data_IF_778639190879
#
_entry.id   IF_778639190879
#
_cell.length_a   1.000
_cell.length_b   1.000
_cell.length_c   1.000
_cell.angle_alpha   90.00
_cell.angle_beta   90.00
_cell.angle_gamma   90.00
#
_symmetry.space_group_name_H-M   'P 1'
#
loop_
_entity.id
_entity.type
_entity.pdbx_description
1 polymer ?
#
# COMPACT_ATOMS: atom_id res chain seq x y z
N UNK A 1 43.69 12.59 -0.56
CA UNK A 1 42.26 13.40 -0.90
C UNK A 1 41.17 12.02 -0.04
N UNK A 2 40.73 13.03 1.22
CA UNK A 2 40.23 12.29 2.67
C UNK A 2 38.78 12.18 1.64
N UNK A 3 38.18 10.93 1.63
CA UNK A 3 36.86 11.59 1.50
C UNK A 3 36.12 10.85 3.19
N UNK A 4 36.79 11.77 3.94
CA UNK A 4 36.34 11.68 5.68
C UNK A 4 35.40 12.54 5.94
N UNK A 5 34.35 12.49 6.09
CA UNK A 5 32.74 13.42 6.81
C UNK A 5 32.27 13.90 5.80
N UNK A 6 31.50 13.03 4.60
CA UNK A 6 30.26 13.28 4.36
C UNK A 6 28.91 12.68 5.75
N UNK A 7 28.60 13.65 6.62
CA UNK A 7 27.92 13.43 7.28
C UNK A 7 26.35 12.70 6.64
N UNK A 8 25.98 11.69 6.98
CA UNK A 8 24.76 11.18 6.13
C UNK A 8 23.41 11.81 6.19
N UNK A 9 23.22 11.93 5.05
CA UNK A 9 22.06 12.96 4.93
C UNK A 9 20.81 12.50 6.15
N UNK A 10 20.03 14.05 6.79
CA UNK A 10 19.15 13.80 7.63
C UNK A 10 17.77 12.78 7.28
N UNK A 11 17.91 11.93 6.28
CA UNK A 11 17.11 11.06 5.72
C UNK A 11 17.35 10.01 6.31
N UNK A 12 16.69 9.11 6.75
CA UNK A 12 17.43 7.23 6.56
C UNK A 12 17.49 6.71 5.14
N UNK A 13 18.45 6.34 5.05
CA UNK A 13 19.36 5.52 4.20
C UNK A 13 18.34 4.74 3.80
N UNK A 14 18.29 4.74 2.18
CA UNK A 14 17.88 3.41 1.56
C UNK A 14 18.36 1.74 1.88
N UNK A 15 17.35 1.27 2.86
CA UNK A 15 17.78 0.13 3.51
C UNK A 15 18.40 0.07 4.70
N UNK A 16 17.96 1.09 5.36
CA UNK A 16 18.02 1.25 6.86
C UNK A 16 17.45 0.87 7.80
N UNK A 17 16.29 0.06 7.08
CA UNK A 17 15.72 -0.81 8.27
C UNK A 17 13.97 -1.28 7.68
N UNK A 18 13.23 -1.99 8.13
CA UNK A 18 11.95 -2.71 7.31
C UNK A 18 10.62 -1.70 6.54
N UNK A 19 10.96 -0.30 7.57
CA UNK A 19 10.07 0.81 7.29
C UNK A 19 10.66 2.15 6.51
N UNK A 20 11.31 1.23 5.69
CA UNK A 20 12.11 2.72 5.30
C UNK A 20 10.95 3.08 3.82
N UNK A 21 11.05 4.77 3.89
CA UNK A 21 10.13 4.86 2.75
C UNK A 21 8.81 4.43 2.86
N UNK A 22 8.68 4.04 4.25
CA UNK A 22 6.71 3.83 4.35
C UNK A 22 5.57 4.74 4.08
N UNK A 23 5.77 6.25 4.52
CA UNK A 23 5.16 7.38 4.01
C UNK A 23 4.90 7.28 2.95
N UNK A 24 6.09 7.03 1.93
CA UNK A 24 5.80 7.30 0.28
C UNK A 24 4.83 6.26 -0.09
N UNK A 25 5.07 4.88 0.18
CA UNK A 25 4.49 3.62 -0.25
C UNK A 25 2.60 3.68 0.19
N UNK A 26 2.97 4.30 1.59
CA UNK A 26 1.10 4.09 2.04
C UNK A 26 0.53 5.19 1.52
N UNK A 27 0.90 6.37 1.34
CA UNK A 27 0.14 7.77 0.42
C UNK A 27 0.06 7.13 -0.90
N UNK A 28 0.68 6.29 -1.94
CA UNK A 28 0.51 6.07 -3.09
C UNK A 28 -0.64 4.82 -2.93
N UNK A 29 -0.65 4.08 -2.27
CA UNK A 29 -1.61 2.32 -2.26
C UNK A 29 -3.21 3.07 -1.24
N UNK A 30 -2.75 4.29 -0.51
CA UNK A 30 -4.29 5.04 0.37
C UNK A 30 -4.58 5.59 -1.09
N UNK A 31 -3.98 6.08 -1.84
CA UNK A 31 -4.42 7.33 -3.31
C UNK A 31 -5.43 6.08 -4.02
N UNK A 32 -4.42 5.22 -4.16
CA UNK A 32 -4.98 3.74 -5.32
C UNK A 32 -6.05 3.01 -4.60
N UNK A 33 -6.08 2.96 -3.34
CA UNK A 33 -7.52 1.85 -2.80
C UNK A 33 -8.63 2.93 -2.62
N UNK A 34 -8.48 4.39 -2.31
CA UNK A 34 -9.31 5.05 -2.43
C UNK A 34 -10.11 5.27 -3.59
N UNK A 35 -9.44 5.53 -4.89
CA UNK A 35 -9.95 5.64 -6.12
C UNK A 35 -10.48 4.18 -6.77
N UNK A 36 -10.44 3.44 -6.45
CA UNK A 36 -10.48 1.61 -6.70
C UNK A 36 -11.92 1.62 -5.93
N UNK A 37 -11.83 1.75 -4.40
CA UNK A 37 -12.99 2.12 -3.40
C UNK A 37 -13.98 2.97 -3.71
N UNK A 38 -13.94 3.79 -4.50
CA UNK A 38 -15.31 4.29 -5.19
C UNK A 38 -16.15 3.78 -5.82
N UNK A 39 -15.17 2.47 -6.77
CA UNK A 39 -16.01 1.79 -7.75
C UNK A 39 -16.33 0.23 -7.34
N UNK A 40 -16.37 0.77 -6.03
CA UNK A 40 -16.76 -0.72 -5.40
C UNK A 40 -18.30 -0.75 -5.17
N UNK A 41 -18.87 -1.82 -5.77
CA UNK A 41 -20.61 -2.21 -5.78
C UNK A 41 -20.44 -2.49 -4.00
N UNK A 42 -21.57 -1.72 -3.30
CA UNK A 42 -21.94 -1.58 -2.38
C UNK A 42 -23.23 -1.86 -1.84
N UNK A 43 -23.84 -2.54 -1.24
CA UNK A 43 -25.05 -3.04 -1.55
C UNK A 43 -26.18 -2.23 -1.37
N UNK A 44 -27.13 -1.98 -2.52
CA UNK A 44 -28.36 -1.16 -2.11
C UNK A 44 -29.37 -0.62 -0.82
N UNK A 45 -28.78 -1.91 0.55
CA UNK A 45 -29.56 -1.55 1.32
C UNK A 45 -29.30 -0.85 2.47
N UNK A 46 -28.22 -0.05 1.94
CA UNK A 46 -28.00 1.20 2.54
C UNK A 46 -28.74 2.57 2.26
N UNK A 47 -29.16 2.87 2.65
CA UNK A 47 -30.18 3.82 2.32
C UNK A 47 -29.72 4.92 1.66
N UNK A 48 -28.70 5.85 2.15
CA UNK A 48 -28.40 6.93 2.27
C UNK A 48 -27.13 7.12 1.31
N UNK A 49 -26.95 8.14 0.46
CA UNK A 49 -25.66 7.88 -0.59
C UNK A 49 -24.53 8.36 0.12
N UNK A 50 -24.82 9.54 1.37
CA UNK A 50 -23.49 9.88 2.27
C UNK A 50 -22.63 8.28 3.09
N UNK A 51 -23.52 7.22 3.45
CA UNK A 51 -23.36 6.88 4.06
C UNK A 51 -22.64 4.90 2.98
N UNK A 52 -23.12 5.41 1.92
CA UNK A 52 -22.77 4.57 0.80
C UNK A 52 -20.94 5.07 0.37
N UNK A 53 -21.02 6.25 0.64
CA UNK A 53 -19.77 7.15 0.08
C UNK A 53 -18.71 6.35 1.18
N UNK A 54 -19.24 6.98 2.42
CA UNK A 54 -18.73 6.67 3.74
C UNK A 54 -17.65 5.45 3.40
N UNK A 55 -18.45 4.48 3.06
CA UNK A 55 -18.47 2.91 3.20
C UNK A 55 -17.26 2.24 2.28
N UNK A 56 -17.45 3.06 1.35
CA UNK A 56 -16.76 2.88 -0.18
C UNK A 56 -15.07 2.89 0.35
N UNK A 57 -15.54 4.42 0.79
CA UNK A 57 -14.14 4.83 1.41
C UNK A 57 -13.32 4.68 2.02
N UNK A 58 -14.00 3.97 3.40
CA UNK A 58 -13.46 3.56 4.20
C UNK A 58 -13.04 1.54 3.81
N UNK A 59 -13.41 1.07 2.89
CA UNK A 59 -13.13 -0.17 2.48
C UNK A 59 -12.22 0.10 1.87
N UNK A 60 -12.09 1.08 0.61
CA UNK A 60 -11.01 1.51 -0.04
C UNK A 60 -9.78 1.87 0.46
N UNK A 61 -9.53 2.53 1.70
CA UNK A 61 -8.59 3.29 2.47
C UNK A 61 -7.83 1.96 3.33
N UNK A 62 -8.68 1.20 3.74
CA UNK A 62 -8.28 0.15 4.35
C UNK A 62 -7.60 -1.14 3.74
N UNK A 63 -8.48 -1.45 2.11
CA UNK A 63 -7.02 -1.85 1.53
C UNK A 63 -6.17 -1.81 1.25
N UNK A 64 -6.10 0.19 0.78
CA UNK A 64 -4.83 0.86 0.96
C UNK A 64 -3.46 0.45 2.09
N UNK A 65 -4.01 0.35 3.40
CA UNK A 65 -3.71 0.13 4.34
C UNK A 65 -2.49 -0.49 4.66
N UNK A 66 -3.56 -1.91 3.86
CA UNK A 66 -3.01 -3.47 3.99
C UNK A 66 -2.04 -3.56 3.27
N UNK A 67 -2.46 -3.23 1.71
CA UNK A 67 -1.49 -3.08 0.67
C UNK A 67 -0.25 -2.38 0.77
N UNK A 68 -0.17 -1.34 1.26
CA UNK A 68 1.38 -0.37 1.85
C UNK A 68 2.18 -1.28 3.10
N UNK A 69 1.55 -1.67 3.71
CA UNK A 69 2.21 -2.96 5.09
C UNK A 69 2.82 -4.10 4.27
N UNK A 70 2.00 -4.61 3.41
CA UNK A 70 2.67 -5.83 2.85
C UNK A 70 3.59 -5.35 1.67
N UNK A 71 3.49 -4.46 0.91
CA UNK A 71 4.55 -3.94 -0.56
C UNK A 71 5.87 -3.59 0.25
N UNK A 72 5.28 -2.52 1.55
CA UNK A 72 6.67 -1.98 2.23
C UNK A 72 7.62 -3.14 2.94
N UNK A 73 7.21 -3.76 3.58
CA UNK A 73 7.82 -5.45 3.86
C UNK A 73 8.47 -5.85 2.43
N UNK A 74 7.76 -6.57 1.73
CA UNK A 74 8.37 -7.16 0.68
C UNK A 74 9.01 -6.16 -0.12
N UNK A 75 8.83 -5.24 -0.73
CA UNK A 75 9.71 -4.22 -1.89
C UNK A 75 11.26 -4.21 -0.36
N UNK A 76 11.15 -3.69 0.83
CA UNK A 76 12.39 -3.88 1.36
C UNK A 76 13.12 -4.99 1.62
N UNK A 77 12.42 -6.43 1.71
CA UNK A 77 13.08 -7.56 1.65
C UNK A 77 13.86 -8.06 0.53
N UNK A 78 12.75 -8.27 -0.34
CA UNK A 78 12.91 -8.72 -1.58
C UNK A 78 14.06 -7.65 -2.43
N UNK A 79 13.77 -6.35 -2.39
CA UNK A 79 14.43 -5.63 -3.27
C UNK A 79 14.77 -4.25 -3.22
N UNK A 80 15.84 -4.37 -2.02
CA UNK A 80 16.58 -3.26 -1.20
C UNK A 80 17.58 -2.74 -2.24
N UNK A 81 17.90 -3.26 -3.09
CA UNK A 81 18.89 -2.47 -4.59
C UNK A 81 18.02 -1.99 -5.82
N UNK A 82 16.33 -1.90 -5.55
CA UNK A 82 15.47 -1.27 -6.16
C UNK A 82 15.34 -1.96 -7.79
N UNK A 83 15.43 -2.96 -7.75
CA UNK A 83 15.62 -3.02 -9.55
C UNK A 83 13.89 -2.74 -9.84
N UNK A 84 13.86 -2.47 -10.78
CA UNK A 84 12.49 -1.49 -11.43
C UNK A 84 11.40 -2.52 -11.80
N UNK A 85 12.09 -3.83 -12.36
CA UNK A 85 10.86 -5.24 -12.48
C UNK A 85 10.55 -5.53 -11.37
N UNK A 86 11.59 -5.63 -10.97
CA UNK A 86 11.09 -6.47 -9.54
C UNK A 86 10.00 -5.31 -8.72
N UNK A 87 10.64 -3.88 -8.70
CA UNK A 87 9.12 -3.50 -7.69
C UNK A 87 7.79 -3.54 -8.76
N UNK A 88 7.47 -3.42 -9.60
CA UNK A 88 6.42 -3.82 -10.61
C UNK A 88 5.93 -4.64 -10.37
N UNK A 89 6.65 -6.17 -10.45
CA UNK A 89 6.12 -7.56 -9.83
C UNK A 89 5.79 -7.27 -8.58
N UNK A 90 6.27 -6.81 -7.38
CA UNK A 90 5.75 -7.01 -6.07
C UNK A 90 4.36 -6.18 -5.80
N UNK A 91 4.48 -5.04 -6.30
CA UNK A 91 3.38 -4.18 -6.42
C UNK A 91 2.39 -4.94 -7.30
N UNK A 92 1.55 -5.98 -8.70
CA UNK A 92 1.38 -6.84 -8.64
C UNK A 92 0.78 -7.80 -8.15
N UNK A 93 1.81 -8.23 -7.23
CA UNK A 93 1.77 -9.46 -6.23
C UNK A 93 0.75 -8.97 -5.16
N UNK A 94 1.49 -7.87 -4.49
CA UNK A 94 0.86 -6.87 -3.58
C UNK A 94 -0.79 -6.91 -3.67
N UNK A 95 -0.84 -6.51 -4.80
CA UNK A 95 -2.53 -6.37 -5.60
C UNK A 95 -2.95 -7.61 -4.83
N UNK A 96 -2.76 -8.44 -6.10
CA UNK A 96 -3.10 -9.75 -6.23
C UNK A 96 -3.50 -10.47 -4.62
N UNK A 97 -2.94 -10.65 -4.07
CA UNK A 97 -2.44 -11.15 -2.80
C UNK A 97 -3.61 -10.43 -1.95
N UNK A 98 -3.33 -8.82 -1.75
CA UNK A 98 -4.57 -8.50 -0.81
C UNK A 98 -6.12 -8.39 -1.36
N UNK A 99 -6.13 -8.48 -3.24
CA UNK A 99 -7.41 -8.37 -3.23
C UNK A 99 -8.22 -9.96 -2.83
N UNK A 100 -7.25 -10.70 -3.24
CA UNK A 100 -7.81 -11.97 -2.38
C UNK A 100 -7.91 -12.25 -1.22
N UNK A 101 -7.22 -11.70 -0.48
CA UNK A 101 -7.32 -11.44 0.92
C UNK A 101 -8.88 -10.91 1.38
N UNK A 102 -9.13 -9.49 0.22
CA UNK A 102 -10.48 -8.62 0.60
C UNK A 102 -11.71 -9.38 0.71
N UNK A 103 -11.51 -9.99 -0.66
CA UNK A 103 -12.84 -10.66 -1.34
C UNK A 103 -13.03 -12.07 -0.60
N UNK A 104 -12.08 -12.26 0.01
CA UNK A 104 -11.96 -13.84 0.90
C UNK A 104 -12.58 -13.72 2.35
N UNK A 105 -12.39 -12.34 2.74
CA UNK A 105 -13.27 -11.66 4.18
C UNK A 105 -14.31 -11.13 4.05
N UNK A 106 -14.79 -10.53 2.85
CA UNK A 106 -16.24 -10.77 2.29
C UNK A 106 -16.48 -11.84 2.33
N UNK A 107 -16.23 -12.68 1.85
CA UNK A 107 -17.22 -13.83 1.53
C UNK A 107 -17.32 -14.80 2.64
N UNK A 108 -17.02 -14.90 3.48
CA UNK A 108 -16.60 -15.14 4.96
C UNK A 108 -17.22 -14.65 6.27
N UNK A 109 -18.04 -12.93 5.71
CA UNK A 109 -19.04 -12.48 6.20
C UNK A 109 -20.54 -12.65 5.84
#
# INVERSE_FOLDING_TARGET
MDKSDISPPPWPQVGAGLWTRWWGYLARWLVFGIVVGLFQPVDDGVGELWQRMSLRLALGASFGVVAAILFTMAENTFNTVRVWWKTWLLVLLTWAVVKALFVTAIALV
#
